data_IF_372569886926
#
_entry.id   IF_372569886926
#
_cell.length_a   1.000
_cell.length_b   1.000
_cell.length_c   1.000
_cell.angle_alpha   90.00
_cell.angle_beta   90.00
_cell.angle_gamma   90.00
#
_symmetry.space_group_name_H-M   'P 1'
#
loop_
_entity.id
_entity.type
_entity.pdbx_description
1 polymer ?
#
# COMPACT_ATOMS: atom_id res chain seq x y z
N UNK A 1 -14.33 -22.63 6.59
CA UNK A 1 -13.22 -22.16 6.67
C UNK A 1 -12.68 -21.65 8.12
N UNK A 2 -11.46 -22.16 8.51
CA UNK A 2 -11.27 -21.39 10.20
C UNK A 2 -10.40 -20.20 10.12
N UNK A 3 -10.97 -19.21 10.64
CA UNK A 3 -10.34 -17.65 10.77
C UNK A 3 -8.58 -17.54 10.76
N UNK A 4 -8.18 -18.91 11.35
CA UNK A 4 -6.94 -19.18 11.77
C UNK A 4 -6.03 -19.52 10.09
N UNK A 5 -6.87 -20.77 9.55
CA UNK A 5 -6.53 -20.94 8.18
C UNK A 5 -6.71 -20.04 7.20
N UNK A 6 -7.47 -18.75 7.00
CA UNK A 6 -7.46 -17.60 6.31
C UNK A 6 -6.32 -16.63 6.91
N UNK A 7 -5.79 -16.80 7.91
CA UNK A 7 -4.86 -15.72 8.20
C UNK A 7 -3.43 -16.26 7.85
N UNK A 8 -2.80 -17.66 7.78
CA UNK A 8 -2.36 -18.24 7.27
C UNK A 8 -1.99 -18.32 6.01
N UNK A 9 -3.09 -18.47 5.51
CA UNK A 9 -3.13 -18.16 3.73
C UNK A 9 -2.33 -16.98 3.14
N UNK A 10 -3.45 -15.63 4.37
CA UNK A 10 -3.41 -13.97 3.71
C UNK A 10 -1.76 -14.29 3.95
N UNK A 11 -0.81 -14.65 5.08
CA UNK A 11 0.49 -14.36 5.62
C UNK A 11 1.15 -14.97 4.26
N UNK A 12 0.82 -16.09 3.77
CA UNK A 12 1.92 -16.92 2.54
C UNK A 12 1.63 -15.83 1.47
N UNK A 13 0.41 -15.71 0.80
CA UNK A 13 0.34 -14.81 -0.04
C UNK A 13 1.11 -13.13 -0.18
N UNK A 14 1.36 -12.61 0.84
CA UNK A 14 2.00 -11.27 1.20
C UNK A 14 3.63 -11.65 1.35
N UNK A 15 3.98 -12.55 1.73
CA UNK A 15 5.25 -13.25 1.94
C UNK A 15 5.40 -13.24 0.10
N UNK A 16 4.98 -14.32 -0.33
CA UNK A 16 5.13 -14.22 -2.36
C UNK A 16 5.17 -13.40 -3.12
N UNK A 17 4.16 -12.47 -2.52
CA UNK A 17 3.62 -10.83 -3.27
C UNK A 17 4.97 -9.88 -2.85
N UNK A 18 5.60 -10.09 -1.97
CA UNK A 18 6.98 -9.24 -1.58
C UNK A 18 8.38 -9.86 -2.05
N UNK A 19 8.13 -11.45 -1.96
CA UNK A 19 9.59 -12.17 -2.76
C UNK A 19 9.35 -11.62 -4.24
N UNK A 20 8.11 -11.55 -4.92
CA UNK A 20 8.28 -11.23 -6.15
C UNK A 20 8.30 -9.96 -6.61
N UNK A 21 7.98 -8.78 -6.40
CA UNK A 21 8.49 -7.48 -6.11
C UNK A 21 9.78 -7.15 -5.71
N UNK A 22 10.43 -7.79 -4.04
CA UNK A 22 12.29 -8.06 -4.60
C UNK A 22 12.92 -8.36 -6.13
N UNK A 23 12.40 -9.64 -6.30
CA UNK A 23 12.79 -10.56 -7.08
C UNK A 23 13.02 -9.08 -8.85
N UNK A 24 11.74 -8.20 -8.98
CA UNK A 24 11.69 -7.83 -9.78
C UNK A 24 12.79 -6.34 -9.20
N UNK A 25 12.70 -5.49 -8.37
CA UNK A 25 13.91 -4.73 -8.13
C UNK A 25 15.70 -5.30 -8.38
N UNK A 26 15.77 -5.99 -7.94
CA UNK A 26 16.93 -6.92 -8.01
C UNK A 26 17.05 -7.28 -9.96
N UNK A 27 16.02 -7.49 -10.08
CA UNK A 27 16.07 -7.44 -12.10
C UNK A 27 16.32 -6.28 -12.66
N UNK A 28 15.74 -5.29 -11.77
CA UNK A 28 16.05 -4.05 -12.40
C UNK A 28 17.78 -3.17 -12.15
N UNK A 29 17.97 -3.65 -11.11
CA UNK A 29 19.27 -3.06 -10.76
C UNK A 29 20.54 -3.80 -11.19
N UNK A 30 20.00 -5.21 -11.53
CA UNK A 30 21.70 -5.91 -12.55
C UNK A 30 21.05 -5.18 -13.70
N UNK A 31 19.87 -5.21 -14.82
CA UNK A 31 19.73 -4.72 -15.66
C UNK A 31 20.64 -3.10 -15.95
N UNK A 32 20.38 -2.41 -14.60
CA UNK A 32 21.38 -1.12 -14.87
C UNK A 32 22.22 -1.01 -14.88
N UNK A 33 23.29 -2.07 -14.10
CA UNK A 33 24.21 -2.49 -13.91
C UNK A 33 25.55 -2.96 -15.20
N UNK A 34 24.33 -4.08 -16.25
CA UNK A 34 24.57 -4.50 -17.22
C UNK A 34 24.59 -3.16 -18.21
N UNK A 35 23.79 -1.93 -18.13
CA UNK A 35 24.34 -0.71 -19.22
C UNK A 35 25.13 -0.08 -18.88
N UNK A 36 25.34 0.08 -17.07
CA UNK A 36 27.31 0.76 -17.18
C UNK A 36 28.15 -0.13 -17.40
N UNK A 37 28.16 -1.38 -17.09
CA UNK A 37 29.41 -2.50 -17.58
C UNK A 37 29.73 -1.96 -19.06
N UNK A 38 28.31 -1.92 -20.01
CA UNK A 38 28.44 -2.01 -21.32
C UNK A 38 29.29 -0.96 -21.88
N UNK A 39 28.49 0.15 -21.40
CA UNK A 39 28.78 1.65 -21.63
C UNK A 39 30.31 2.01 -21.34
N UNK A 40 30.46 1.64 -20.04
CA UNK A 40 32.44 1.74 -19.93
C UNK A 40 33.32 0.74 -20.87
N UNK A 41 32.78 -0.66 -21.05
CA UNK A 41 33.43 -1.43 -21.53
C UNK A 41 33.49 -1.04 -23.22
N UNK A 42 32.53 -0.41 -23.77
CA UNK A 42 32.80 0.55 -25.12
C UNK A 42 33.68 1.55 -24.94
N UNK A 43 34.00 1.81 -24.07
CA UNK A 43 34.93 3.45 -23.92
C UNK A 43 36.56 2.90 -23.77
N UNK A 44 36.51 1.52 -22.86
CA UNK A 44 37.60 0.89 -22.90
C UNK A 44 38.40 0.69 -24.20
N UNK A 45 37.52 0.06 -25.11
CA UNK A 45 37.93 -0.80 -26.28
C UNK A 45 37.92 0.36 -27.78
N UNK A 46 37.59 1.58 -27.27
CA UNK A 46 37.50 2.43 -28.57
C UNK A 46 36.11 2.27 -29.23
N UNK A 47 35.32 1.50 -29.22
CA UNK A 47 34.15 0.99 -29.58
C UNK A 47 33.29 2.10 -30.09
N UNK A 48 32.61 2.02 -31.50
CA UNK A 48 31.93 2.97 -31.93
C UNK A 48 30.77 2.64 -31.17
N UNK A 49 29.55 3.93 -31.04
CA UNK A 49 28.38 3.94 -30.73
C UNK A 49 26.76 2.96 -31.29
N UNK A 50 27.53 2.75 -32.45
CA UNK A 50 26.54 1.86 -33.55
C UNK A 50 27.23 0.79 -33.21
N UNK A 51 27.98 0.14 -33.26
CA UNK A 51 28.40 -1.43 -33.26
C UNK A 51 27.63 -1.90 -31.47
N UNK A 52 26.69 -2.82 -31.68
CA UNK A 52 26.24 -3.42 -30.34
C UNK A 52 25.03 -2.33 -29.92
N UNK A 53 24.33 -1.52 -30.76
CA UNK A 53 23.21 -0.29 -30.37
C UNK A 53 22.04 -0.87 -29.56
N UNK A 54 22.10 -2.50 -30.23
CA UNK A 54 21.11 -3.28 -29.62
C UNK A 54 21.15 -3.89 -28.54
N UNK A 55 22.17 -4.27 -27.86
CA UNK A 55 22.47 -4.59 -26.44
C UNK A 55 21.80 -3.66 -25.49
N UNK A 56 22.03 -2.14 -25.95
CA UNK A 56 22.06 -1.25 -24.79
C UNK A 56 20.47 -0.67 -25.29
N UNK A 57 19.79 -0.68 -26.02
CA UNK A 57 18.39 -1.15 -26.28
C UNK A 57 17.37 -1.66 -26.25
N UNK A 58 17.80 -3.24 -26.43
CA UNK A 58 17.02 -4.30 -25.54
C UNK A 58 17.25 -4.01 -24.26
N UNK A 59 18.31 -3.68 -23.33
CA UNK A 59 18.39 -3.67 -22.04
C UNK A 59 17.27 -2.59 -21.51
N UNK A 60 17.51 -0.98 -22.14
CA UNK A 60 16.80 -0.31 -21.73
C UNK A 60 14.93 -0.62 -21.73
N UNK A 61 14.74 -1.60 -23.01
CA UNK A 61 13.15 -2.37 -23.00
C UNK A 61 12.80 -3.20 -21.89
N UNK A 62 13.76 -3.66 -21.52
CA UNK A 62 13.54 -5.03 -20.36
C UNK A 62 13.66 -4.12 -19.16
N UNK A 63 14.46 -2.71 -18.86
CA UNK A 63 14.17 -1.80 -17.99
C UNK A 63 12.77 -1.01 -17.57
N UNK A 64 11.80 -0.71 -18.55
CA UNK A 64 11.16 -0.27 -19.00
C UNK A 64 9.90 -0.96 -18.90
N UNK A 65 10.00 -2.79 -19.18
CA UNK A 65 8.94 -3.99 -18.75
C UNK A 65 8.92 -4.34 -17.76
N UNK A 66 10.13 -4.03 -17.09
CA UNK A 66 10.13 -4.29 -14.92
C UNK A 66 9.95 -3.23 -14.86
N UNK A 67 10.08 -1.85 -14.67
CA UNK A 67 8.98 -0.79 -14.25
C UNK A 67 7.63 -0.93 -13.97
N UNK A 68 6.82 -1.33 -15.41
CA UNK A 68 5.50 -1.68 -15.84
C UNK A 68 5.39 -2.53 -14.62
N UNK A 69 5.88 -3.69 -14.42
CA UNK A 69 5.85 -4.98 -14.04
C UNK A 69 5.77 -4.26 -12.04
N UNK A 70 6.52 -3.37 -11.44
CA UNK A 70 6.79 -2.92 -10.29
C UNK A 70 5.60 -1.83 -10.37
N UNK A 71 4.89 -1.51 -10.94
CA UNK A 71 3.47 -0.65 -11.23
C UNK A 71 2.33 -1.60 -11.10
N UNK A 72 2.25 -2.85 -11.52
CA UNK A 72 1.39 -3.98 -11.61
C UNK A 72 1.21 -4.62 -10.13
N UNK A 73 2.52 -4.85 -9.75
CA UNK A 73 2.79 -5.51 -8.58
C UNK A 73 1.88 -4.96 -7.54
N UNK A 74 2.02 -3.51 -7.34
CA UNK A 74 1.84 -2.34 -6.54
C UNK A 74 0.65 -2.63 -6.11
N UNK A 75 -0.11 -2.12 -7.81
CA UNK A 75 -1.91 -2.20 -7.93
C UNK A 75 -2.36 -4.02 -6.91
N UNK A 76 -1.18 -4.96 -7.48
CA UNK A 76 -1.51 -6.24 -6.60
C UNK A 76 -1.73 -6.66 -5.35
N UNK A 77 -0.91 -5.09 -4.78
CA UNK A 77 -0.32 -5.30 -3.33
C UNK A 77 -2.19 -4.47 -2.69
N UNK A 78 -2.20 -3.30 -3.25
CA UNK A 78 -3.57 -2.50 -3.11
C UNK A 78 -4.98 -3.71 -3.09
N UNK A 79 -5.00 -3.99 -4.24
CA UNK A 79 -5.82 -5.10 -4.21
C UNK A 79 -6.28 -6.31 -3.29
N UNK A 80 -4.97 -6.88 -2.63
CA UNK A 80 -4.90 -7.89 -1.57
C UNK A 80 -5.45 -6.95 -0.89
N UNK A 81 -5.40 -5.91 0.00
CA UNK A 81 -6.06 -5.22 0.90
C UNK A 81 -7.09 -5.41 0.52
N UNK A 82 -8.00 -5.51 -0.44
CA UNK A 82 -9.09 -5.28 -0.46
C UNK A 82 -9.77 -6.39 -0.44
N UNK A 83 -9.19 -7.51 -0.53
CA UNK A 83 -9.61 -8.60 -0.74
C UNK A 83 -9.52 -9.51 0.92
N UNK A 84 -8.59 -8.69 1.67
CA UNK A 84 -8.32 -9.17 2.86
C UNK A 84 -9.76 -8.30 3.45
N UNK A 85 -10.25 -7.40 3.27
CA UNK A 85 -11.12 -7.16 4.13
C UNK A 85 -12.32 -7.69 3.68
N UNK A 86 -12.52 -8.22 2.89
CA UNK A 86 -14.13 -9.33 1.53
C UNK A 86 -13.83 -10.42 2.56
N UNK A 87 -12.53 -10.90 3.02
CA UNK A 87 -12.90 -12.18 3.38
C UNK A 87 -12.80 -12.24 5.17
N UNK A 88 -12.80 -11.08 5.93
CA UNK A 88 -12.94 -10.78 7.18
C UNK A 88 -11.77 -10.75 8.03
N UNK A 89 -10.36 -10.50 7.36
CA UNK A 89 -9.08 -10.40 8.07
C UNK A 89 -8.77 -8.58 8.03
N UNK A 90 -9.58 -7.89 7.27
CA UNK A 90 -9.86 -6.12 7.18
C UNK A 90 -9.84 -5.55 9.08
N UNK A 91 -8.96 -4.81 8.78
CA UNK A 91 -8.75 -3.84 9.72
C UNK A 91 -10.71 -3.64 10.53
N UNK A 92 -11.15 -3.99 11.17
CA UNK A 92 -11.85 -4.34 11.71
C UNK A 92 -11.45 -3.01 13.40
N UNK A 93 -12.22 -1.76 12.95
CA UNK A 93 -11.71 -0.74 14.24
C UNK A 93 -12.56 -1.25 15.20
N UNK A 94 -11.72 -1.71 16.58
CA UNK A 94 -12.41 -2.35 17.94
C UNK A 94 -12.16 -0.58 18.48
N UNK A 95 -13.31 -0.01 18.21
CA UNK A 95 -13.30 1.10 19.02
C UNK A 95 -13.23 0.49 20.39
N UNK A 96 -12.93 0.92 21.53
CA UNK A 96 -13.69 0.48 22.79
C UNK A 96 -15.03 1.12 22.98
N UNK A 97 -16.25 0.08 23.43
CA UNK A 97 -17.09 0.63 23.78
C UNK A 97 -17.64 1.25 24.39
N UNK A 98 -16.69 2.46 24.81
CA UNK A 98 -17.09 3.71 25.67
C UNK A 98 -17.02 5.15 24.83
N UNK A 99 -16.66 5.29 23.64
CA UNK A 99 -15.69 5.97 22.96
C UNK A 99 -17.18 6.35 21.60
N UNK A 100 -18.27 5.62 22.30
CA UNK A 100 -19.57 6.62 21.32
C UNK A 100 -20.13 7.89 22.02
N UNK A 101 -19.79 8.67 21.44
CA UNK A 101 -20.36 10.37 22.13
C UNK A 101 -21.71 9.83 22.19
N UNK A 102 -22.07 10.37 23.71
CA UNK A 102 -23.57 10.36 24.31
C UNK A 102 -24.41 11.57 23.35
N UNK A 103 -25.42 10.68 23.12
CA UNK A 103 -26.48 11.11 21.86
C UNK A 103 -27.20 12.51 22.89
N UNK A 104 -27.42 13.87 22.00
CA UNK A 104 -27.45 15.17 22.92
C UNK A 104 -29.37 14.78 23.47
N UNK A 105 -29.14 15.29 24.58
CA UNK A 105 -30.38 15.39 25.22
C UNK A 105 -31.59 15.95 24.73
N UNK A 106 -32.27 14.84 24.09
CA UNK A 106 -33.87 15.21 23.22
C UNK A 106 -34.66 15.56 24.77
N UNK A 107 -34.32 16.25 25.31
CA UNK A 107 -35.58 17.01 26.33
C UNK A 107 -35.19 18.65 26.99
N UNK A 108 -35.99 18.90 26.94
CA UNK A 108 -35.93 20.83 27.51
C UNK A 108 -36.14 20.57 28.96
N UNK A 109 -34.99 21.06 29.88
CA UNK A 109 -35.48 22.05 31.26
C UNK A 109 -36.51 22.57 31.53
N UNK A 110 -37.46 22.68 31.91
CA UNK A 110 -38.40 23.77 32.84
C UNK A 110 -37.74 23.96 33.73
N UNK A 111 -37.18 24.88 34.36
CA UNK A 111 -36.79 25.57 35.89
C UNK A 111 -38.32 25.76 35.95
N UNK A 112 -38.40 25.92 37.10
CA UNK A 112 -40.10 26.64 37.94
C UNK A 112 -39.33 28.69 38.00
N UNK A 113 -40.67 28.73 37.37
CA UNK A 113 -40.63 30.49 37.93
C UNK A 113 -40.44 30.59 39.18
N UNK A 114 -40.05 31.15 39.87
CA UNK A 114 -40.24 31.28 40.94
C UNK A 114 -40.94 32.31 41.37
N UNK A 115 -41.97 32.10 42.07
CA UNK A 115 -43.37 32.75 42.71
C UNK A 115 -42.49 33.68 43.08
N UNK A 116 -42.50 34.86 42.82
CA UNK A 116 -42.44 36.48 43.49
C UNK A 116 -42.83 36.49 44.85
N UNK A 117 -42.37 36.63 46.34
CA UNK A 117 -43.45 36.40 47.61
C UNK A 117 -43.11 37.71 47.59
N UNK A 118 -44.52 38.45 47.41
CA UNK A 118 -44.85 39.75 47.37
C UNK A 118 -44.95 39.86 49.09
N UNK A 119 -44.20 40.26 49.69
CA UNK A 119 -44.28 40.66 51.07
C UNK A 119 -44.72 42.14 51.37
N UNK A 120 -45.79 42.11 51.86
CA UNK A 120 -46.32 43.24 52.17
C UNK A 120 -46.48 43.90 53.80
N UNK A 121 -45.99 45.11 54.05
CA UNK A 121 -45.88 46.04 55.09
C UNK A 121 -45.63 47.19 54.86
#
# INVERSE_FOLDING_TARGET
>A
MSREKKINVAKALSVQLRATEEAIDTALSEAAHLIETYVTSRRAIHMSTIIGNDVHQNTLKAMMALSTAQQHMTAAHTNLTLVQAQIGLGNVAVLPADDKPAPPPTGYYVTPVEEEVITAE
#
